data_IF_522084003088
#
_entry.id   IF_522084003088
#
_cell.length_a   1.000
_cell.length_b   1.000
_cell.length_c   1.000
_cell.angle_alpha   90.00
_cell.angle_beta   90.00
_cell.angle_gamma   90.00
#
_symmetry.space_group_name_H-M   'P 1'
#
loop_
_entity.id
_entity.type
_entity.pdbx_description
1 polymer ?
#
# COMPACT_ATOMS: atom_id res chain seq x y z
N UNK A 1 3.20 -13.18 -24.67
CA UNK A 1 3.81 -13.87 -23.74
C UNK A 1 4.48 -13.50 -22.56
N UNK A 2 4.21 -14.90 -21.32
CA UNK A 2 3.74 -14.22 -19.97
C UNK A 2 4.94 -13.65 -19.63
N UNK A 3 5.22 -12.57 -18.74
CA UNK A 3 6.42 -12.23 -18.04
C UNK A 3 5.80 -11.86 -16.39
N UNK A 4 7.00 -12.73 -16.12
CA UNK A 4 6.89 -13.32 -14.61
C UNK A 4 7.63 -12.63 -13.58
N UNK A 5 7.17 -12.12 -12.83
CA UNK A 5 7.78 -11.69 -11.44
C UNK A 5 7.38 -12.53 -10.57
N UNK A 6 8.71 -12.64 -10.08
CA UNK A 6 8.99 -13.84 -9.09
C UNK A 6 8.89 -13.10 -7.63
N UNK A 7 8.71 -14.35 -6.68
CA UNK A 7 8.07 -13.94 -5.13
C UNK A 7 10.08 -13.90 -4.68
N UNK A 8 10.65 -12.71 -4.56
CA UNK A 8 12.04 -12.36 -4.70
C UNK A 8 12.34 -12.32 -3.06
N UNK A 9 11.76 -11.98 -2.54
CA UNK A 9 11.43 -12.00 -0.99
C UNK A 9 10.99 -12.69 0.11
N UNK A 10 10.62 -14.00 -0.88
CA UNK A 10 10.43 -15.00 -0.18
C UNK A 10 11.28 -16.04 0.38
N UNK A 11 11.33 -16.65 1.66
CA UNK A 11 12.44 -17.12 2.18
C UNK A 11 13.23 -16.14 3.62
N UNK A 12 13.00 -15.30 3.02
CA UNK A 12 13.72 -14.30 4.18
C UNK A 12 12.70 -12.84 4.82
N UNK A 13 11.83 -12.21 4.52
CA UNK A 13 10.71 -11.83 4.82
C UNK A 13 9.81 -11.97 5.14
N UNK A 14 9.22 -12.90 4.50
CA UNK A 14 8.12 -14.27 5.08
C UNK A 14 8.54 -15.24 4.31
N UNK A 15 8.07 -16.69 5.23
CA UNK A 15 8.08 -17.62 4.77
C UNK A 15 7.71 -18.17 3.32
N UNK A 16 8.96 -19.08 2.25
CA UNK A 16 8.71 -19.43 1.65
C UNK A 16 7.71 -20.51 1.27
N UNK A 17 7.75 -21.22 2.53
CA UNK A 17 6.56 -22.37 2.32
C UNK A 17 5.50 -22.07 2.53
N UNK A 18 4.33 -22.61 1.67
CA UNK A 18 3.48 -22.69 1.13
C UNK A 18 1.97 -22.51 2.36
N UNK A 19 2.31 -23.76 2.52
CA UNK A 19 1.09 -24.18 3.82
C UNK A 19 1.52 -23.47 5.42
N UNK A 20 2.93 -23.39 5.46
CA UNK A 20 3.08 -22.11 6.75
C UNK A 20 2.78 -21.11 6.46
N UNK A 21 2.97 -20.23 5.62
CA UNK A 21 2.52 -18.84 4.72
C UNK A 21 1.03 -18.95 5.29
N UNK A 22 0.24 -19.67 4.26
CA UNK A 22 -1.04 -20.02 3.96
C UNK A 22 -1.64 -19.92 5.91
N UNK A 23 -1.34 -20.83 6.62
CA UNK A 23 -1.91 -21.22 8.00
C UNK A 23 -1.52 -20.02 8.57
N UNK A 24 -0.16 -18.70 9.01
CA UNK A 24 0.08 -17.98 9.20
C UNK A 24 -0.76 -16.58 8.95
N UNK A 25 -0.95 -16.44 7.89
CA UNK A 25 -2.14 -15.59 7.36
C UNK A 25 -3.36 -15.56 7.91
N UNK A 26 -3.95 -16.96 7.96
CA UNK A 26 -5.29 -17.06 8.07
C UNK A 26 -5.25 -17.23 10.05
N UNK A 27 -4.36 -17.72 10.53
CA UNK A 27 -4.21 -17.25 11.64
C UNK A 27 -4.08 -16.08 12.45
N UNK A 28 -3.46 -14.91 11.46
CA UNK A 28 -3.17 -13.69 12.14
C UNK A 28 -4.78 -13.06 11.63
N UNK A 29 -5.20 -13.14 10.15
CA UNK A 29 -6.36 -12.45 9.67
C UNK A 29 -7.82 -12.87 10.47
N UNK A 30 -7.82 -14.29 11.51
CA UNK A 30 -8.77 -15.28 12.33
C UNK A 30 -8.72 -14.27 13.87
N UNK A 31 -7.53 -13.68 14.09
CA UNK A 31 -7.10 -12.89 15.19
C UNK A 31 -7.55 -11.81 15.46
N UNK A 32 -7.40 -11.07 14.05
CA UNK A 32 -7.92 -9.55 14.12
C UNK A 32 -8.86 -9.56 14.32
N UNK A 33 -10.47 -10.30 14.16
CA UNK A 33 -11.60 -10.68 14.30
C UNK A 33 -12.51 -9.68 13.87
N UNK A 34 -12.03 -9.20 12.39
CA UNK A 34 -12.83 -7.88 11.65
C UNK A 34 -13.71 -8.03 11.45
N UNK A 35 -15.38 -7.54 11.42
CA UNK A 35 -16.10 -7.81 10.16
C UNK A 35 -15.86 -7.14 8.95
N UNK A 36 -15.96 -7.61 7.63
CA UNK A 36 -15.75 -7.80 6.12
C UNK A 36 -16.90 -6.68 5.83
N UNK A 37 -16.27 -5.97 5.42
CA UNK A 37 -17.25 -4.76 4.88
C UNK A 37 -16.76 -4.02 3.72
N UNK A 38 -18.10 -4.15 2.65
CA UNK A 38 -18.42 -3.59 1.32
C UNK A 38 -17.85 -1.89 1.30
N UNK A 39 -17.78 -0.98 2.59
CA UNK A 39 -17.91 -0.27 2.65
C UNK A 39 -16.60 0.71 2.06
N UNK A 40 -15.24 -0.64 2.66
CA UNK A 40 -13.99 0.09 2.59
C UNK A 40 -13.47 -0.26 1.22
N UNK A 41 -12.62 0.89 0.19
CA UNK A 41 -12.83 0.96 -0.69
C UNK A 41 -11.31 1.39 -0.57
N UNK A 42 -10.10 1.31 0.47
CA UNK A 42 -8.57 0.89 0.29
C UNK A 42 -8.05 0.60 1.70
N UNK A 43 -7.06 0.33 1.77
CA UNK A 43 -6.27 0.54 3.16
C UNK A 43 -4.95 1.05 2.94
N UNK A 44 -4.39 0.82 4.13
CA UNK A 44 -3.20 1.53 4.25
C UNK A 44 -2.52 0.43 5.38
N UNK A 45 -1.30 -0.58 4.68
CA UNK A 45 -0.88 -1.39 5.48
C UNK A 45 0.84 -1.71 5.28
N UNK A 46 1.67 -2.32 6.41
CA UNK A 46 2.64 -2.03 6.55
C UNK A 46 3.56 -3.53 5.71
N UNK A 47 4.50 -2.63 5.37
CA UNK A 47 5.43 -3.56 4.63
C UNK A 47 6.84 -4.08 5.00
N UNK A 48 7.20 -4.02 6.45
CA UNK A 48 8.27 -4.37 7.19
C UNK A 48 7.87 -6.90 6.85
N UNK A 49 9.16 -7.47 7.14
CA UNK A 49 8.89 -8.25 7.22
C UNK A 49 8.12 -9.22 8.30
N UNK A 50 7.23 -9.98 7.49
CA UNK A 50 6.30 -10.79 8.49
C UNK A 50 5.97 -10.96 9.94
N UNK A 51 7.52 -11.47 10.33
CA UNK A 51 7.71 -11.54 11.71
C UNK A 51 7.55 -10.45 12.72
N UNK A 52 7.40 -9.16 11.95
CA UNK A 52 7.44 -8.20 12.81
C UNK A 52 5.83 -7.17 12.75
N UNK A 53 5.46 -7.44 11.49
CA UNK A 53 4.40 -6.39 10.76
C UNK A 53 3.41 -7.61 10.40
N UNK A 54 3.23 -8.81 10.16
CA UNK A 54 2.56 -9.75 9.58
C UNK A 54 0.97 -9.62 10.76
N UNK A 55 1.21 -9.35 11.88
CA UNK A 55 -0.28 -9.37 12.45
C UNK A 55 -0.60 -8.17 12.69
N UNK A 56 0.11 -6.83 12.39
CA UNK A 56 -0.45 -5.54 12.41
C UNK A 56 -1.52 -5.50 11.06
N UNK A 57 -0.54 -6.12 9.57
CA UNK A 57 -1.38 -5.82 8.78
C UNK A 57 -2.64 -6.64 8.86
N UNK A 58 -2.45 -7.61 9.65
CA UNK A 58 -3.85 -8.71 9.68
C UNK A 58 -5.39 -7.68 9.74
N UNK A 59 -4.87 -6.34 10.22
CA UNK A 59 -6.15 -5.63 10.78
C UNK A 59 -6.07 -4.71 9.23
N UNK A 60 -5.45 -4.38 8.81
CA UNK A 60 -5.64 -3.88 7.45
C UNK A 60 -6.97 -4.88 6.50
N UNK A 61 -6.00 -6.21 6.19
CA UNK A 61 -6.32 -6.71 5.11
C UNK A 61 -7.58 -7.86 5.62
N UNK A 62 -7.69 -8.04 6.92
CA UNK A 62 -9.12 -8.52 7.42
C UNK A 62 -10.17 -8.07 7.44
N UNK A 63 -10.38 -6.76 6.75
CA UNK A 63 -11.85 -6.09 6.58
C UNK A 63 -11.83 -6.18 5.41
N UNK A 64 -10.97 -6.44 4.48
CA UNK A 64 -11.75 -6.92 2.99
C UNK A 64 -12.39 -7.85 2.54
N UNK A 65 -14.08 -6.94 2.46
CA UNK A 65 -14.83 -8.17 1.51
C UNK A 65 -14.23 -8.80 -0.07
N UNK A 66 -13.88 -10.20 -0.63
CA UNK A 66 -13.40 -10.16 -1.84
C UNK A 66 -14.48 -10.39 -2.87
N UNK A 67 -15.77 -9.75 -2.13
CA UNK A 67 -16.90 -10.43 -2.77
C UNK A 67 -17.47 -9.63 -3.96
N UNK A 68 -17.40 -8.36 -4.34
CA UNK A 68 -17.42 -7.88 -5.47
C UNK A 68 -16.18 -7.15 -5.96
N UNK A 69 -14.80 -7.11 -5.63
CA UNK A 69 -13.70 -6.35 -5.78
C UNK A 69 -13.13 -7.39 -6.78
N UNK A 70 -12.67 -6.96 -8.21
CA UNK A 70 -12.51 -7.70 -9.10
C UNK A 70 -10.85 -7.08 -9.42
N UNK A 71 -10.43 -6.22 -9.18
CA UNK A 71 -8.84 -5.09 -9.25
C UNK A 71 -8.37 -4.44 -8.12
N UNK A 72 -7.44 -4.68 -7.99
CA UNK A 72 -6.97 -4.33 -6.68
C UNK A 72 -5.25 -3.50 -7.43
N UNK A 73 -5.81 -1.91 -7.11
CA UNK A 73 -4.67 -0.96 -7.13
C UNK A 73 -3.22 -1.14 -5.95
N UNK A 74 -2.30 -1.46 -6.23
CA UNK A 74 -0.94 -1.82 -5.18
C UNK A 74 0.33 -0.44 -5.86
N UNK A 75 -0.35 0.34 -4.51
CA UNK A 75 0.50 1.43 -4.41
C UNK A 75 1.88 1.04 -3.19
N UNK A 76 2.98 1.04 -3.68
CA UNK A 76 4.25 0.68 -2.74
C UNK A 76 5.31 2.08 -3.35
N UNK A 77 5.98 2.23 -1.99
CA UNK A 77 7.39 3.33 -2.23
C UNK A 77 8.49 2.89 -2.99
N UNK A 78 9.26 3.58 -3.57
CA UNK A 78 10.77 3.15 -3.94
C UNK A 78 11.45 3.41 -3.02
N UNK A 79 12.31 2.26 -2.58
CA UNK A 79 13.18 2.05 -1.51
C UNK A 79 14.58 2.15 -2.39
N UNK A 80 14.88 1.38 -3.54
CA UNK A 80 15.61 0.81 -4.57
C UNK A 80 15.87 1.48 -5.76
N UNK A 81 15.49 2.34 -6.34
CA UNK A 81 15.00 3.11 -7.40
C UNK A 81 14.86 4.54 -7.25
N UNK A 82 15.47 5.85 -7.70
CA UNK A 82 15.08 6.89 -7.69
C UNK A 82 14.30 7.31 -8.62
N UNK A 83 13.25 7.55 -8.96
CA UNK A 83 12.46 8.46 -9.56
C UNK A 83 11.56 9.47 -9.29
N UNK A 84 11.47 10.56 -9.86
CA UNK A 84 10.77 11.67 -9.37
C UNK A 84 9.23 11.58 -10.02
N UNK A 85 8.65 10.04 -10.64
CA UNK A 85 7.38 9.31 -10.93
C UNK A 85 6.84 8.67 -10.81
N UNK A 86 5.99 7.57 -11.04
CA UNK A 86 5.31 6.66 -10.78
C UNK A 86 5.90 5.98 -11.90
N UNK A 87 6.17 4.37 -11.49
CA UNK A 87 6.92 3.33 -12.89
C UNK A 87 5.35 2.34 -12.66
N UNK A 88 4.75 1.61 -13.51
CA UNK A 88 3.76 0.26 -13.74
C UNK A 88 5.12 -0.79 -14.45
N UNK A 89 4.75 -2.35 -13.47
CA UNK A 89 5.40 -3.07 -13.93
C UNK A 89 4.93 -3.48 -15.98
N UNK A 90 6.20 -4.35 -15.98
CA UNK A 90 6.07 -4.64 -17.05
C UNK A 90 5.58 -6.29 -17.14
N UNK A 91 5.41 -7.16 -15.70
CA UNK A 91 4.84 -8.50 -15.85
C UNK A 91 3.98 -8.32 -16.18
N UNK A 92 3.56 -9.46 -16.54
CA UNK A 92 1.89 -10.04 -16.94
C UNK A 92 1.17 -10.75 -15.56
N UNK A 93 2.29 -11.35 -14.56
CA UNK A 93 1.81 -11.88 -13.22
C UNK A 93 2.59 -11.61 -12.18
N UNK A 94 2.07 -11.48 -11.27
CA UNK A 94 3.12 -11.75 -9.93
C UNK A 94 2.92 -12.69 -9.06
N UNK A 95 4.05 -13.52 -8.64
CA UNK A 95 3.95 -14.91 -8.06
C UNK A 95 3.81 -14.60 -6.65
N UNK A 96 3.10 -15.50 -5.94
CA UNK A 96 3.45 -15.38 -4.08
C UNK A 96 3.73 -17.33 -4.17
N UNK A 97 3.47 -17.31 -3.00
CA UNK A 97 4.03 -19.09 -2.70
C UNK A 97 2.26 -19.78 -2.70
N UNK A 98 1.34 -19.07 -2.58
CA UNK A 98 0.14 -19.47 -2.19
C UNK A 98 -0.81 -19.00 -3.24
N UNK A 99 -0.55 -18.26 -4.45
CA UNK A 99 -1.59 -17.95 -5.37
C UNK A 99 -1.05 -17.13 -6.26
N UNK A 100 -0.89 -17.07 -7.54
CA UNK A 100 -0.49 -15.61 -8.35
C UNK A 100 -1.19 -15.22 -8.34
N UNK A 101 -0.51 -13.77 -8.59
CA UNK A 101 -1.89 -12.02 -9.05
C UNK A 101 -1.83 -12.02 -10.47
N UNK A 102 -2.77 -12.19 -11.44
CA UNK A 102 -2.58 -11.49 -12.79
C UNK A 102 -2.29 -10.11 -12.37
N UNK A 103 -1.74 -9.38 -13.55
CA UNK A 103 -1.71 -7.93 -13.82
C UNK A 103 -2.89 -7.68 -14.67
N UNK A 104 -3.72 -6.28 -14.48
CA UNK A 104 -4.67 -5.95 -15.45
C UNK A 104 -3.98 -5.61 -16.76
N UNK A 105 -3.53 -5.93 -17.17
CA UNK A 105 -3.07 -5.24 -18.50
C UNK A 105 -3.66 -3.93 -19.33
N UNK A 106 -5.05 -4.56 -19.09
CA UNK A 106 -5.71 -3.66 -19.86
C UNK A 106 -5.48 -1.35 -19.34
N UNK A 107 -5.57 -1.87 -17.37
CA UNK A 107 -5.73 -0.73 -17.26
C UNK A 107 -3.95 -0.24 -17.14
N UNK A 108 -2.96 -1.23 -17.11
CA UNK A 108 -1.49 -1.18 -17.52
C UNK A 108 -1.31 -0.07 -19.15
N UNK A 109 -2.14 -0.22 -19.77
CA UNK A 109 -1.90 0.08 -20.87
C UNK A 109 -2.55 1.54 -20.78
N UNK A 110 -3.91 1.83 -20.33
CA UNK A 110 -4.70 2.95 -19.99
C UNK A 110 -3.56 4.08 -19.16
N UNK A 111 -2.88 3.66 -18.12
CA UNK A 111 -2.32 4.15 -17.61
C UNK A 111 -0.94 4.74 -18.24
N UNK A 112 -0.46 3.69 -18.85
CA UNK A 112 0.98 4.04 -19.42
C UNK A 112 0.37 5.01 -20.79
N UNK A 113 -0.34 5.04 -21.68
CA UNK A 113 -0.95 5.84 -22.34
C UNK A 113 -1.28 7.25 -21.85
N UNK A 114 -1.28 7.73 -20.70
CA UNK A 114 -1.07 8.90 -20.16
C UNK A 114 -0.02 9.59 -20.13
N UNK A 115 1.21 9.26 -20.75
CA UNK A 115 2.28 9.51 -20.57
C UNK A 115 3.05 9.73 -19.75
N UNK A 116 2.71 10.12 -18.76
CA UNK A 116 3.20 10.31 -17.27
C UNK A 116 3.39 8.94 -16.47
N UNK A 117 3.44 7.85 -16.26
CA UNK A 117 4.25 6.59 -15.95
C UNK A 117 5.40 6.07 -16.36
N UNK A 118 6.62 6.00 -16.34
CA UNK A 118 7.62 5.21 -16.43
C UNK A 118 7.21 3.60 -16.27
N UNK A 119 8.42 2.80 -16.81
CA UNK A 119 8.14 1.22 -17.34
C UNK A 119 9.37 0.86 -15.94
N UNK A 120 8.55 0.12 -14.73
CA UNK A 120 9.90 -0.56 -14.54
C UNK A 120 10.53 -1.55 -15.33
N UNK A 121 11.75 -1.82 -15.29
CA UNK A 121 12.66 -3.13 -16.03
C UNK A 121 12.25 -4.29 -14.84
N UNK A 122 12.13 -5.31 -14.92
CA UNK A 122 11.89 -6.58 -14.50
C UNK A 122 12.82 -6.49 -12.82
N UNK A 123 14.07 -6.68 -13.50
CA UNK A 123 15.20 -6.09 -11.86
C UNK A 123 14.98 -5.22 -11.07
N UNK A 124 14.10 -4.18 -11.37
CA UNK A 124 14.02 -3.11 -10.72
C UNK A 124 12.56 -3.23 -9.99
N UNK A 125 11.83 -3.90 -10.84
CA UNK A 125 10.51 -5.06 -10.16
C UNK A 125 10.70 -5.71 -8.80
N UNK A 126 11.43 -6.92 -9.19
CA UNK A 126 12.08 -7.83 -8.80
C UNK A 126 12.94 -7.43 -7.09
N UNK A 127 13.71 -6.03 -7.10
CA UNK A 127 14.50 -5.62 -6.32
C UNK A 127 13.85 -4.80 -5.21
N UNK A 128 12.52 -4.47 -5.90
CA UNK A 128 11.36 -3.74 -4.32
C UNK A 128 10.53 -4.66 -3.74
N UNK A 129 10.81 -4.46 -2.26
CA UNK A 129 9.54 -5.75 -1.47
C UNK A 129 8.19 -4.34 -1.25
N UNK A 130 8.32 -3.38 -0.88
CA UNK A 130 7.15 -2.41 -1.12
C UNK A 130 6.02 -2.58 -0.91
N UNK A 131 5.86 -3.21 -2.37
CA UNK A 131 4.40 -4.17 -3.13
C UNK A 131 4.51 -5.29 -2.64
N UNK A 132 5.24 -6.06 -2.76
CA UNK A 132 5.48 -7.59 -2.72
C UNK A 132 5.15 -7.87 -1.66
N UNK A 133 5.02 -7.14 -0.01
CA UNK A 133 4.56 -7.56 1.46
C UNK A 133 3.13 -7.53 1.09
N UNK A 134 2.42 -7.09 0.77
CA UNK A 134 0.83 -7.06 0.55
C UNK A 134 0.31 -8.74 -0.27
N UNK A 135 1.55 -8.51 -1.39
CA UNK A 135 0.85 -10.29 -2.35
C UNK A 135 0.23 -11.22 -1.63
N UNK A 136 1.00 -12.09 -0.69
CA UNK A 136 0.50 -12.92 -0.10
C UNK A 136 -0.48 -12.48 0.92
N UNK A 137 -0.70 -11.68 1.57
CA UNK A 137 -2.15 -11.16 1.99
C UNK A 137 -3.12 -11.12 0.61
N UNK A 138 -2.94 -10.23 -0.18
CA UNK A 138 -4.04 -10.21 -1.20
C UNK A 138 -4.65 -11.69 -2.05
N UNK A 139 -3.47 -12.41 -1.87
CA UNK A 139 -3.56 -13.34 -2.94
C UNK A 139 -4.64 -14.64 -1.24
N UNK A 140 -4.54 -14.49 -0.29
CA UNK A 140 -5.08 -15.23 0.84
C UNK A 140 -6.60 -14.44 0.95
N UNK A 141 -6.35 -13.28 0.78
CA UNK A 141 -8.06 -12.59 0.86
C UNK A 141 -9.10 -13.05 -0.19
N UNK A 142 -8.47 -13.34 -1.19
CA UNK A 142 -8.92 -13.44 -2.31
C UNK A 142 -9.07 -14.85 -3.13
N UNK A 143 -8.47 -15.71 -2.21
CA UNK A 143 -8.60 -16.99 -2.12
C UNK A 143 -10.12 -17.45 -2.51
N UNK A 144 -9.90 -18.11 -3.68
CA UNK A 144 -11.09 -18.51 -4.77
C UNK A 144 -11.93 -17.67 -5.70
N UNK A 145 -11.54 -16.37 -5.24
CA UNK A 145 -12.32 -14.98 -5.93
C UNK A 145 -11.34 -14.49 -7.30
N UNK A 146 -11.89 -14.11 -8.29
CA UNK A 146 -10.99 -13.62 -9.47
C UNK A 146 -10.62 -12.44 -9.10
N UNK A 147 -9.26 -11.89 -9.22
CA UNK A 147 -9.39 -10.51 -8.80
C UNK A 147 -7.38 -10.40 -9.73
N UNK A 148 -8.06 -9.32 -9.93
CA UNK A 148 -6.11 -9.00 -11.07
C UNK A 148 -5.60 -7.27 -10.25
N UNK A 149 -4.40 -7.14 -10.25
CA UNK A 149 -3.42 -6.27 -9.61
C UNK A 149 -3.27 -5.72 -10.74
N UNK A 150 -2.92 -4.30 -10.18
CA UNK A 150 -2.44 -3.12 -11.23
C UNK A 150 -1.38 -2.21 -10.23
N UNK A 151 -0.02 -2.99 -10.23
CA UNK A 151 1.09 -2.50 -9.39
C UNK A 151 1.78 -1.50 -10.00
N UNK A 152 1.46 -0.02 -8.93
CA UNK A 152 2.09 1.23 -8.83
C UNK A 152 3.26 1.47 -8.21
N UNK A 153 4.53 1.39 -8.48
CA UNK A 153 5.51 2.00 -7.75
C UNK A 153 5.50 3.63 -7.81
N UNK A 154 5.42 3.98 -6.29
CA UNK A 154 5.38 5.24 -6.67
C UNK A 154 6.90 5.89 -6.14
N UNK A 155 7.38 6.77 -6.34
CA UNK A 155 8.76 7.47 -6.76
C UNK A 155 8.51 8.64 -5.53
N UNK A 156 9.70 9.27 -5.50
CA UNK A 156 9.94 10.45 -4.63
C UNK A 156 8.68 11.93 -5.69
N UNK A 157 7.77 11.78 -4.99
CA UNK A 157 7.02 12.96 -5.79
C UNK A 157 6.77 14.24 -5.50
N UNK A 158 6.48 15.44 -6.07
CA UNK A 158 6.21 17.08 -5.59
C UNK A 158 5.26 16.66 -5.50
N UNK A 159 4.53 17.76 -4.14
CA UNK A 159 2.91 17.89 -4.15
C UNK A 159 2.14 17.90 -5.06
N UNK A 160 2.82 18.73 -6.59
CA UNK A 160 1.78 18.77 -7.93
C UNK A 160 1.75 17.48 -8.31
N UNK A 161 2.82 16.52 -8.38
CA UNK A 161 2.94 15.39 -8.68
C UNK A 161 2.10 14.20 -8.30
N UNK A 162 1.72 14.20 -6.77
CA UNK A 162 0.93 13.84 -6.06
C UNK A 162 -0.61 13.97 -6.49
N UNK A 163 -1.07 15.10 -6.59
CA UNK A 163 -1.76 15.50 -6.90
C UNK A 163 -2.56 15.25 -7.95
N UNK A 164 -1.63 15.36 -9.33
CA UNK A 164 -1.85 15.23 -10.43
C UNK A 164 -1.99 13.23 -10.52
N UNK A 165 -1.54 12.31 -10.06
CA UNK A 165 -1.44 11.31 -10.09
C UNK A 165 -2.86 10.89 -9.18
N UNK A 166 -2.98 11.39 -8.09
CA UNK A 166 -4.23 11.11 -7.47
C UNK A 166 -5.61 11.34 -8.91
N UNK A 167 -5.60 12.26 -9.38
CA UNK A 167 -6.55 12.91 -10.24
C UNK A 167 -6.60 11.71 -11.51
N UNK A 168 -5.27 11.36 -11.94
CA UNK A 168 -5.20 10.10 -12.92
C UNK A 168 -5.76 9.42 -12.05
N UNK A 169 -5.97 8.87 -10.87
CA UNK A 169 -6.17 7.55 -10.18
C UNK A 169 -7.74 7.27 -9.75
N UNK A 170 -8.31 8.90 -9.74
CA UNK A 170 -9.64 9.20 -8.88
C UNK A 170 -10.81 8.27 -9.85
N UNK A 171 -10.74 8.30 -11.17
CA UNK A 171 -11.85 7.57 -11.58
C UNK A 171 -12.15 6.16 -11.66
N UNK A 172 -10.95 5.34 -10.88
CA UNK A 172 -11.24 3.81 -10.31
C UNK A 172 -11.50 3.72 -9.25
N UNK A 173 -11.78 4.80 -8.53
CA UNK A 173 -11.93 4.44 -7.37
C UNK A 173 -13.45 4.27 -7.14
N UNK A 174 -14.13 5.03 -7.82
CA UNK A 174 -15.28 5.20 -8.37
C UNK A 174 -15.77 4.09 -8.92
N UNK A 175 -15.45 3.34 -9.10
CA UNK A 175 -15.82 1.70 -9.68
C UNK A 175 -15.66 0.85 -8.59
N UNK A 176 -16.70 0.26 -7.87
CA UNK A 176 -17.27 -0.13 -6.56
C UNK A 176 -16.48 -1.79 -7.11
N UNK A 177 -15.75 -2.11 -8.08
CA UNK A 177 -14.97 -3.24 -8.17
C UNK A 177 -13.44 -2.88 -7.73
N UNK A 178 -13.31 -2.22 -7.76
CA UNK A 178 -12.19 -1.64 -7.40
C UNK A 178 -11.30 -1.27 -6.01
N UNK A 179 -10.29 -1.76 -5.57
CA UNK A 179 -9.94 -1.69 -4.42
C UNK A 179 -8.39 -0.75 -4.46
N UNK A 180 -7.66 -0.23 -3.36
CA UNK A 180 -6.50 0.23 -2.82
C UNK A 180 -5.98 -0.24 -2.10
N UNK A 181 -4.98 -0.80 -2.19
CA UNK A 181 -3.82 -1.29 -1.66
C UNK A 181 -3.13 -0.46 -1.41
N UNK A 182 -2.47 0.92 -0.27
CA UNK A 182 -1.25 1.42 0.18
C UNK A 182 -0.35 0.82 0.99
N UNK A 183 1.33 1.10 0.11
CA UNK A 183 1.75 0.26 1.13
C UNK A 183 3.11 1.20 1.88
N UNK A 184 2.32 1.24 3.54
CA UNK A 184 3.30 2.19 4.33
C UNK A 184 3.24 1.95 5.73
N UNK A 185 5.11 1.83 5.96
CA UNK A 185 5.61 1.27 7.46
C UNK A 185 5.04 3.47 8.15
N UNK A 186 5.02 3.53 9.41
CA UNK A 186 5.11 4.69 10.13
C UNK A 186 6.64 5.32 10.56
N UNK A 187 6.63 5.71 12.25
CA UNK A 187 7.97 6.27 12.64
C UNK A 187 9.33 5.39 12.25
N UNK A 188 10.34 5.36 11.43
CA UNK A 188 11.54 4.72 11.41
C UNK A 188 12.28 5.23 12.31
N UNK A 189 11.97 5.32 13.97
CA UNK A 189 12.78 6.13 14.85
C UNK A 189 14.15 5.86 15.25
N UNK A 190 15.06 6.34 15.11
CA UNK A 190 16.85 5.69 15.96
C UNK A 190 17.95 6.71 14.83
N UNK A 191 19.10 6.84 15.52
CA UNK A 191 19.92 7.12 14.98
C UNK A 191 20.21 6.54 13.51
N UNK A 192 20.45 5.52 13.92
CA UNK A 192 20.19 4.64 11.87
C UNK A 192 19.49 5.40 11.18
N UNK A 193 18.79 5.44 11.47
CA UNK A 193 17.53 6.29 10.29
C UNK A 193 17.61 7.82 10.38
N UNK A 194 18.96 8.04 11.11
CA UNK A 194 19.02 10.14 11.57
C UNK A 194 17.61 10.77 11.67
N UNK A 195 16.72 10.26 12.86
CA UNK A 195 15.49 10.60 13.26
C UNK A 195 15.30 10.25 14.75
N UNK A 196 15.38 11.10 15.33
CA UNK A 196 15.00 11.24 17.06
C UNK A 196 14.35 11.91 17.37
N UNK A 197 13.16 12.70 16.59
CA UNK A 197 12.23 13.15 17.57
C UNK A 197 11.68 12.69 19.01
N UNK A 198 11.65 13.63 19.94
CA UNK A 198 11.23 13.12 20.80
C UNK A 198 10.39 14.07 21.52
N UNK A 199 8.76 14.06 21.63
CA UNK A 199 8.28 14.88 22.53
C UNK A 199 8.58 14.56 24.28
N UNK A 200 8.85 15.35 25.08
CA UNK A 200 9.43 15.09 26.51
C UNK A 200 7.75 14.83 27.24
N UNK A 201 6.76 15.27 26.77
CA UNK A 201 5.66 15.74 27.28
C UNK A 201 4.34 14.29 27.39
N UNK A 202 5.30 13.39 26.69
CA UNK A 202 4.75 11.80 26.41
C UNK A 202 5.08 10.72 27.42
N UNK A 203 6.46 11.18 28.18
CA UNK A 203 7.14 10.40 29.08
C UNK A 203 8.09 9.78 27.86
N UNK A 204 7.79 8.32 28.38
CA UNK A 204 8.90 7.63 26.98
C UNK A 204 9.06 7.52 26.00
N UNK A 205 10.16 7.30 25.33
CA UNK A 205 10.54 7.97 23.53
C UNK A 205 9.11 6.71 22.65
N UNK A 206 9.10 5.46 23.28
CA UNK A 206 7.76 4.67 22.13
C UNK A 206 6.77 5.40 22.30
N UNK A 207 6.16 6.40 23.34
CA UNK A 207 4.92 6.68 23.97
C UNK A 207 5.01 8.18 22.43
N UNK A 208 6.13 8.81 22.68
CA UNK A 208 6.33 9.59 21.87
C UNK A 208 6.03 9.84 20.07
N UNK A 209 6.97 8.78 19.94
CA UNK A 209 6.74 8.01 18.32
C UNK A 209 5.24 7.70 18.40
N UNK A 210 4.44 7.13 19.22
CA UNK A 210 2.94 6.61 18.94
C UNK A 210 2.47 7.94 19.09
N UNK A 211 2.52 8.98 19.70
CA UNK A 211 1.97 10.00 19.63
C UNK A 211 2.07 10.68 18.00
N UNK A 212 3.16 10.66 17.92
CA UNK A 212 3.58 11.27 16.66
C UNK A 212 2.49 10.55 15.37
N UNK A 213 2.86 9.36 15.60
CA UNK A 213 2.42 8.06 14.18
C UNK A 213 0.71 8.57 14.53
N UNK A 214 0.35 8.16 15.84
CA UNK A 214 -1.15 8.71 15.79
C UNK A 214 -1.77 10.36 14.89
N UNK A 215 -1.03 11.00 15.35
CA UNK A 215 -1.21 12.44 14.95
C UNK A 215 -1.04 12.11 13.52
N UNK A 216 -0.37 11.78 12.57
CA UNK A 216 -0.20 11.31 11.10
C UNK A 216 -1.48 10.23 10.57
N UNK A 217 -2.10 9.50 11.61
CA UNK A 217 -3.05 8.31 11.04
C UNK A 217 -4.30 9.30 11.24
N UNK A 218 -4.80 10.05 12.89
CA UNK A 218 -5.67 10.93 12.62
C UNK A 218 -6.43 12.04 11.28
N UNK A 219 -4.73 12.68 10.82
CA UNK A 219 -4.93 13.80 9.63
C UNK A 219 -5.51 12.85 8.35
N UNK A 220 -4.74 11.75 7.99
CA UNK A 220 -5.07 10.96 7.03
C UNK A 220 -6.61 10.16 7.27
N UNK A 221 -6.88 10.19 8.40
CA UNK A 221 -8.59 9.70 8.60
C UNK A 221 -9.33 10.57 8.02
N UNK A 222 -9.11 12.12 8.07
CA UNK A 222 -9.84 13.55 7.85
C UNK A 222 -9.71 13.45 6.13
N UNK A 223 -9.17 12.62 5.29
CA UNK A 223 -9.19 12.51 4.07
C UNK A 223 -8.52 13.72 2.96
N UNK A 224 -8.14 14.28 4.03
CA UNK A 224 -7.00 16.18 4.05
C UNK A 224 -5.67 15.59 3.17
N UNK A 225 -5.62 15.79 2.37
CA UNK A 225 -3.84 15.86 1.45
C UNK A 225 -3.15 16.52 2.31
N UNK A 226 -3.52 18.25 2.09
CA UNK A 226 -2.79 19.23 2.33
C UNK A 226 -2.68 19.32 3.92
N UNK A 227 -3.81 18.74 4.50
CA UNK A 227 -3.12 18.81 6.18
C UNK A 227 -2.25 17.92 6.29
N UNK A 228 -2.17 16.40 5.96
CA UNK A 228 -1.02 15.39 5.43
C UNK A 228 0.13 16.04 5.50
N UNK A 229 0.35 16.66 4.09
CA UNK A 229 1.64 17.19 3.95
C UNK A 229 2.07 18.29 4.54
N UNK A 230 1.17 19.57 5.49
CA UNK A 230 1.57 19.83 6.66
C UNK A 230 2.25 19.71 7.60
N UNK A 231 1.70 18.08 8.07
CA UNK A 231 2.27 17.76 8.88
C UNK A 231 3.78 16.65 8.95
N UNK A 232 3.50 16.42 7.88
CA UNK A 232 5.24 16.11 7.17
C UNK A 232 5.90 17.19 6.98
N UNK A 233 5.76 18.27 6.76
CA UNK A 233 6.68 19.17 6.39
C UNK A 233 7.28 20.24 7.82
N UNK A 234 5.87 19.84 9.38
CA UNK A 234 6.25 20.37 10.19
C UNK A 234 7.22 19.00 11.42
N UNK A 235 7.47 17.86 10.88
CA UNK A 235 7.74 16.66 11.79
C UNK A 235 8.64 15.92 11.54
N UNK A 236 8.75 15.83 9.78
CA UNK A 236 9.55 15.09 9.06
C UNK A 236 9.63 13.55 9.58
N UNK A 237 8.51 13.48 9.68
CA UNK A 237 8.50 11.86 10.77
C UNK A 237 8.76 10.64 9.41
N UNK A 238 9.33 9.66 9.20
CA UNK A 238 10.01 8.77 8.40
C UNK A 238 9.31 7.66 7.81
N UNK A 239 7.53 8.10 7.57
CA UNK A 239 7.17 7.39 6.87
C UNK A 239 7.19 7.12 5.50
N UNK A 240 7.43 5.82 5.47
CA UNK A 240 8.23 5.68 4.19
C UNK A 240 7.27 5.97 3.15
N UNK A 241 5.97 4.96 3.40
CA UNK A 241 4.46 5.38 2.17
C UNK A 241 4.26 6.45 1.76
N UNK A 242 4.48 8.20 2.77
CA UNK A 242 4.08 9.23 2.32
C UNK A 242 3.65 9.23 0.93
N UNK A 243 4.67 9.08 0.15
CA UNK A 243 3.83 9.55 -1.65
C UNK A 243 2.84 8.56 -1.89
N UNK A 244 2.68 7.09 -1.60
CA UNK A 244 1.88 6.65 -1.92
C UNK A 244 0.17 6.97 -1.26
N UNK A 245 0.63 7.55 0.47
CA UNK A 245 -0.53 7.92 0.55
C UNK A 245 -0.88 9.44 0.57
N UNK A 246 -0.23 9.65 0.39
CA UNK A 246 -0.58 11.51 -0.19
C UNK A 246 -1.03 11.07 -1.93
N UNK A 247 -1.09 10.28 -2.98
CA UNK A 247 -1.79 10.33 -4.08
C UNK A 247 -3.08 9.76 -3.39
N UNK A 248 -3.32 8.56 -2.49
CA UNK A 248 -4.71 8.00 -2.58
C UNK A 248 -5.26 8.89 -1.59
N UNK A 249 -4.82 9.58 -0.73
CA UNK A 249 -5.78 11.56 -0.43
C UNK A 249 -6.20 11.87 -1.34
N UNK A 250 -5.65 12.16 -2.57
CA UNK A 250 -5.38 12.98 -3.90
C UNK A 250 -6.54 12.09 -4.66
N UNK A 251 -6.80 11.06 -4.85
CA UNK A 251 -7.56 10.26 -5.00
C UNK A 251 -9.24 10.26 -4.35
N UNK A 252 -8.92 10.23 -3.11
CA UNK A 252 -10.50 10.09 -2.45
C UNK A 252 -10.65 11.45 -2.64
N UNK A 253 -10.50 12.56 -2.58
CA UNK A 253 -10.38 14.68 -3.12
C UNK A 253 -10.84 14.35 -3.97
N UNK A 254 -10.98 13.60 -5.00
CA UNK A 254 -10.84 13.76 -6.73
C UNK A 254 -12.17 13.23 -7.13
N UNK A 255 -12.33 12.11 -6.27
CA UNK A 255 -13.85 11.24 -6.94
C UNK A 255 -15.22 12.03 -6.67
N UNK A 256 -15.67 11.56 -7.90
CA UNK A 256 -16.93 12.15 -8.35
C UNK A 256 -18.37 11.49 -7.15
N UNK A 257 -17.90 10.81 -6.46
CA UNK A 257 -18.82 10.16 -5.20
C UNK A 257 -18.55 11.02 -3.86
N UNK A 258 -19.45 11.81 -3.59
CA UNK A 258 -18.88 12.97 -2.61
C UNK A 258 -19.93 12.16 -1.60
N UNK A 259 -20.05 11.38 -1.16
CA UNK A 259 -21.02 10.63 -0.47
C UNK A 259 -21.20 9.48 0.25
N UNK A 260 -19.82 8.82 0.31
CA UNK A 260 -19.04 7.72 1.10
C UNK A 260 -19.02 8.54 2.66
N UNK A 261 -19.49 7.73 3.98
CA UNK A 261 -19.11 7.84 5.13
C UNK A 261 -17.68 8.04 4.85
N UNK A 262 -16.48 9.11 5.32
CA UNK A 262 -15.16 8.69 5.31
C UNK A 262 -14.37 8.19 6.05
N UNK A 263 -14.80 6.44 5.73
CA UNK A 263 -13.92 5.76 6.71
C UNK A 263 -12.91 5.30 6.45
N UNK A 264 -11.47 5.61 6.87
CA UNK A 264 -10.27 5.24 6.68
C UNK A 264 -10.14 4.32 8.11
N UNK A 265 -9.60 2.87 8.10
CA UNK A 265 -9.25 2.03 8.85
C UNK A 265 -7.84 1.93 8.94
#
# INVERSE_FOLDING_TARGET
MEKIRRASHAGSWYTDNPKKLADELDGWIRAAGLPKSSDVRGVIAPHAGYSYSGRAAAYAFGNIDPTNISRVFLLGPSHHYYTPKCALSQATVYKTPIGDLPIDLEVIEELKATGKFELMDLRVDEAEHSMEMHLPYLAKVFEGHSVKIVPILVGALSAESEAMYGKLLAKYIDDPNNFFSVSSDFCHWGSRFNYMHYDKKYGAIHKSIEALDKMGMDIIETGDADAFKQYLLEYDNTICGRHPISVFLHVSASSFLESYPKGFL
#
